data_IF_190554159542
#
_entry.id   IF_190554159542
#
_cell.length_a   1.000
_cell.length_b   1.000
_cell.length_c   1.000
_cell.angle_alpha   90.00
_cell.angle_beta   90.00
_cell.angle_gamma   90.00
#
_symmetry.space_group_name_H-M   'P 1'
#
loop_
_entity.id
_entity.type
_entity.pdbx_description
1 polymer ?
#
# COMPACT_ATOMS: atom_id res chain seq x y z
N UNK A 1 -32.81 -7.13 11.74
CA UNK A 1 -32.30 -8.16 11.95
C UNK A 1 -31.32 -8.68 10.68
N UNK A 2 -29.81 -8.21 11.58
CA UNK A 2 -28.69 -8.62 11.25
C UNK A 2 -27.70 -7.84 12.65
N UNK A 3 -27.88 -7.73 14.02
CA UNK A 3 -27.03 -7.72 14.80
C UNK A 3 -26.75 -9.11 15.24
N UNK A 4 -25.62 -8.88 15.69
CA UNK A 4 -24.88 -10.51 16.03
C UNK A 4 -23.92 -11.31 14.86
N UNK A 5 -23.06 -11.23 14.43
CA UNK A 5 -21.98 -12.54 13.95
C UNK A 5 -20.65 -12.16 14.04
N UNK A 6 -19.96 -10.92 14.45
CA UNK A 6 -18.65 -10.63 14.94
C UNK A 6 -17.89 -10.79 16.27
N UNK A 7 -18.04 -11.79 17.40
CA UNK A 7 -17.30 -11.90 18.22
C UNK A 7 -15.85 -11.03 18.54
N UNK A 8 -16.02 -10.22 19.47
CA UNK A 8 -14.34 -9.02 19.54
C UNK A 8 -13.69 -9.83 20.29
N UNK A 9 -12.39 -9.82 19.77
CA UNK A 9 -11.06 -10.57 20.71
C UNK A 9 -11.56 -10.81 21.75
N UNK A 10 -11.16 -11.68 22.61
CA UNK A 10 -11.63 -11.79 24.33
C UNK A 10 -10.34 -11.93 24.92
N UNK A 11 -9.82 -11.84 25.71
CA UNK A 11 -9.05 -11.93 26.56
C UNK A 11 -8.47 -13.45 26.20
N UNK A 12 -7.26 -13.62 26.09
CA UNK A 12 -6.14 -14.80 25.42
C UNK A 12 -6.42 -15.17 24.11
N UNK A 13 -7.20 -14.41 23.28
CA UNK A 13 -6.66 -14.72 21.82
C UNK A 13 -5.70 -14.21 21.24
N UNK A 14 -5.24 -14.94 20.26
CA UNK A 14 -3.95 -15.27 19.74
C UNK A 14 -3.35 -14.20 18.49
N UNK A 15 -3.66 -12.88 18.63
CA UNK A 15 -3.26 -12.19 17.81
C UNK A 15 -2.12 -12.06 16.88
N UNK A 16 -1.94 -12.31 15.95
CA UNK A 16 -0.51 -12.54 14.93
C UNK A 16 -0.55 -11.10 14.51
N UNK A 17 0.66 -10.58 13.86
CA UNK A 17 0.87 -9.20 13.15
C UNK A 17 1.18 -9.79 11.57
N UNK A 18 0.39 -8.81 11.10
CA UNK A 18 0.73 -9.11 9.76
C UNK A 18 1.04 -7.91 8.90
N UNK A 19 1.64 -8.24 7.77
CA UNK A 19 1.62 -6.66 7.01
C UNK A 19 0.90 -7.04 6.03
N UNK A 20 0.58 -5.69 5.60
CA UNK A 20 -0.88 -5.67 4.37
C UNK A 20 -0.78 -5.43 3.11
N UNK A 21 -1.13 -5.58 2.16
CA UNK A 21 -1.08 -5.37 0.61
C UNK A 21 -2.12 -4.23 0.65
N UNK A 22 -2.17 -3.50 -0.85
CA UNK A 22 -3.32 -2.97 -1.05
C UNK A 22 -4.48 -4.01 -1.26
N UNK A 23 -5.78 -3.14 -1.24
CA UNK A 23 -6.84 -4.30 -1.67
C UNK A 23 -7.23 -3.66 -2.65
N UNK A 24 -7.28 -4.66 -3.38
CA UNK A 24 -7.83 -4.74 -4.90
C UNK A 24 -9.37 -5.60 -4.96
N UNK A 25 -10.25 -4.58 -4.99
CA UNK A 25 -11.84 -4.94 -4.68
C UNK A 25 -11.78 -5.45 -3.09
N UNK A 26 -12.96 -6.54 -3.47
CA UNK A 26 -12.83 -6.62 -2.35
C UNK A 26 -11.60 -7.69 -1.55
N UNK A 27 -10.57 -8.13 -1.97
CA UNK A 27 -9.65 -8.59 -1.75
C UNK A 27 -8.55 -8.03 -1.05
N UNK A 28 -7.95 -8.78 -0.02
CA UNK A 28 -6.51 -8.29 0.56
C UNK A 28 -5.78 -9.70 0.67
N UNK A 29 -4.37 -9.51 0.43
CA UNK A 29 -3.30 -10.15 1.17
C UNK A 29 -2.77 -10.16 2.32
N UNK A 30 -2.50 -10.53 3.17
CA UNK A 30 -1.52 -10.63 4.36
C UNK A 30 -0.37 -11.22 4.79
N UNK A 31 0.62 -10.28 4.86
CA UNK A 31 1.99 -11.29 5.04
C UNK A 31 2.07 -11.77 6.27
N UNK A 32 2.55 -12.87 6.87
CA UNK A 32 3.18 -13.20 7.94
C UNK A 32 4.57 -13.37 7.79
N UNK A 33 5.59 -13.91 8.61
CA UNK A 33 6.87 -13.94 8.57
C UNK A 33 6.74 -15.25 6.83
N UNK A 34 6.35 -16.09 7.13
CA UNK A 34 6.98 -17.37 6.59
C UNK A 34 5.98 -17.32 5.26
N UNK A 35 4.04 -16.78 5.59
CA UNK A 35 3.54 -17.14 4.14
C UNK A 35 2.83 -15.87 4.02
N UNK A 36 1.54 -16.21 3.31
CA UNK A 36 0.57 -15.26 2.78
C UNK A 36 -0.36 -15.60 2.40
N UNK A 37 -1.55 -15.23 3.62
CA UNK A 37 -2.68 -15.75 3.19
C UNK A 37 -3.90 -14.28 2.35
N UNK A 38 -5.06 -15.23 1.86
CA UNK A 38 -5.89 -14.21 1.10
C UNK A 38 -7.07 -13.85 1.78
N UNK A 39 -7.48 -12.97 1.63
CA UNK A 39 -8.87 -12.55 2.45
C UNK A 39 -9.90 -11.53 1.90
N UNK A 40 -11.31 -11.82 1.92
CA UNK A 40 -12.16 -10.96 1.19
C UNK A 40 -12.44 -9.99 2.20
N UNK A 41 -12.64 -8.85 2.34
CA UNK A 41 -13.14 -8.02 2.73
C UNK A 41 -14.44 -7.78 3.13
N UNK A 42 -14.75 -7.40 4.41
CA UNK A 42 -16.99 -7.00 4.24
C UNK A 42 -17.10 -5.59 4.19
N UNK A 43 -17.40 -5.01 2.73
CA UNK A 43 -17.25 -3.84 2.17
C UNK A 43 -16.53 -3.18 2.02
N UNK A 44 -16.30 -1.52 2.15
CA UNK A 44 -15.08 -0.72 1.65
C UNK A 44 -13.76 -1.02 2.41
N UNK A 45 -12.89 -0.54 1.66
CA UNK A 45 -11.07 -0.57 2.22
C UNK A 45 -11.25 -0.16 3.92
N UNK A 46 -10.24 -0.69 4.93
CA UNK A 46 -10.36 0.09 6.26
C UNK A 46 -9.79 1.34 6.01
N UNK A 47 -10.28 1.94 6.68
CA UNK A 47 -9.75 3.76 6.75
C UNK A 47 -8.70 4.25 7.08
N UNK A 48 -8.26 3.10 7.77
CA UNK A 48 -7.01 3.42 9.13
C UNK A 48 -5.91 2.71 8.14
N UNK A 49 -5.43 1.80 6.67
CA UNK A 49 -4.92 1.65 6.09
C UNK A 49 -4.16 2.77 4.87
N UNK A 50 -3.06 2.59 4.98
CA UNK A 50 -2.30 3.92 3.88
C UNK A 50 -2.64 5.10 4.65
N UNK A 51 -3.29 5.43 5.59
CA UNK A 51 -3.09 6.82 6.38
C UNK A 51 -1.57 6.91 7.10
N UNK A 52 -1.21 6.47 7.86
CA UNK A 52 0.21 6.07 8.52
C UNK A 52 -0.35 6.40 9.66
N UNK A 53 -1.65 6.38 10.57
CA UNK A 53 -1.91 6.26 11.47
C UNK A 53 -1.58 4.91 12.37
N UNK A 54 -1.35 3.94 11.86
CA UNK A 54 -1.39 2.59 12.42
C UNK A 54 -0.04 2.64 13.01
N UNK A 55 -0.44 1.12 14.07
CA UNK A 55 1.20 0.40 14.44
C UNK A 55 1.48 0.11 13.31
N UNK A 56 3.61 -0.16 13.41
CA UNK A 56 3.90 -0.59 12.55
C UNK A 56 5.22 -1.16 12.69
N UNK A 57 5.69 -1.43 11.74
CA UNK A 57 7.39 -2.10 11.97
C UNK A 57 8.19 -1.14 11.14
N UNK A 58 9.13 -1.09 11.87
CA UNK A 58 10.07 0.46 11.80
C UNK A 58 11.71 -0.29 10.72
N UNK A 59 12.62 -0.02 10.32
CA UNK A 59 14.06 0.70 9.99
C UNK A 59 14.87 1.42 10.54
N UNK A 60 15.76 1.19 10.68
CA UNK A 60 17.00 1.89 11.08
C UNK A 60 16.90 3.59 10.24
N UNK A 61 16.65 3.41 9.01
CA UNK A 61 16.24 4.31 8.09
C UNK A 61 14.97 5.56 8.25
N UNK A 62 14.01 4.89 9.31
CA UNK A 62 12.93 5.64 9.31
C UNK A 62 11.63 5.38 8.53
N UNK A 63 12.37 3.96 7.34
CA UNK A 63 10.92 3.43 6.69
C UNK A 63 10.16 2.34 7.35
N UNK A 64 9.11 2.72 7.22
CA UNK A 64 8.08 1.82 7.69
C UNK A 64 6.87 0.87 6.83
N UNK A 65 6.11 0.03 7.34
CA UNK A 65 5.12 -0.66 6.85
C UNK A 65 4.20 -0.89 7.83
N UNK A 66 2.94 -0.85 7.36
CA UNK A 66 1.61 -0.82 8.41
C UNK A 66 1.56 -2.15 8.95
N UNK A 67 1.48 -2.28 10.32
CA UNK A 67 1.10 -3.84 10.94
C UNK A 67 -0.13 -4.01 11.38
N UNK A 68 -1.11 -4.83 10.84
CA UNK A 68 -2.38 -5.08 11.24
C UNK A 68 -1.92 -6.65 12.50
N UNK A 69 -3.37 -6.59 12.90
CA UNK A 69 -3.46 -7.90 14.36
C UNK A 69 -4.49 -8.59 13.94
N UNK A 70 -3.92 -10.24 13.32
CA UNK A 70 -5.02 -11.13 12.66
C UNK A 70 -5.28 -11.76 13.91
N UNK A 71 -6.57 -11.91 14.41
CA UNK A 71 -7.40 -13.39 14.97
C UNK A 71 -7.77 -14.40 13.42
N UNK A 72 -7.00 -15.39 13.22
CA UNK A 72 -6.99 -16.53 12.35
C UNK A 72 -7.80 -17.12 11.85
N UNK A 73 -8.25 -17.42 13.36
CA UNK A 73 -9.68 -18.55 13.49
C UNK A 73 -10.79 -18.00 13.54
N UNK A 74 -10.95 -16.44 14.22
CA UNK A 74 -12.23 -15.92 14.16
C UNK A 74 -12.49 -14.86 12.58
N UNK A 75 -10.87 -14.70 11.66
CA UNK A 75 -10.86 -14.22 10.70
C UNK A 75 -11.34 -12.67 10.55
N UNK A 76 -10.70 -12.11 12.07
CA UNK A 76 -11.11 -10.73 13.09
C UNK A 76 -9.34 -9.60 12.30
N UNK A 77 -9.53 -8.90 11.54
CA UNK A 77 -8.30 -8.05 11.42
C UNK A 77 -8.18 -6.76 12.33
N UNK A 78 -7.79 -6.69 13.17
CA UNK A 78 -7.90 -5.39 14.76
C UNK A 78 -6.56 -4.12 13.83
N UNK A 79 -6.94 -3.12 13.37
CA UNK A 79 -5.88 -2.00 12.97
C UNK A 79 -6.31 -1.30 14.38
N UNK A 80 -5.05 -0.83 14.45
CA UNK A 80 -4.80 0.72 15.92
C UNK A 80 -3.95 1.39 15.53
N UNK A 81 -4.48 2.11 15.68
CA UNK A 81 -3.57 3.67 16.08
C UNK A 81 -2.11 3.35 16.61
N UNK A 82 -1.33 4.02 16.32
CA UNK A 82 0.40 3.82 17.05
C UNK A 82 0.62 4.35 18.20
N UNK A 83 -0.80 5.90 18.36
CA UNK A 83 -0.36 6.45 19.63
C UNK A 83 -2.02 6.19 20.24
N UNK A 84 -2.34 6.78 21.35
CA UNK A 84 -3.43 6.65 22.18
C UNK A 84 -3.88 8.05 21.59
N UNK A 85 -5.55 7.93 21.56
CA UNK A 85 -6.21 8.90 21.19
C UNK A 85 -6.45 10.26 21.97
N UNK A 86 -6.78 11.22 21.94
CA UNK A 86 -6.75 12.23 22.72
C UNK A 86 -7.67 11.70 24.21
N UNK A 87 -8.52 10.95 23.98
CA UNK A 87 -9.08 10.05 25.37
C UNK A 87 -8.70 9.18 26.17
N UNK A 88 -6.89 8.52 25.86
CA UNK A 88 -5.87 8.09 26.50
C UNK A 88 -6.23 6.60 25.94
N UNK A 89 -7.68 6.30 25.19
CA UNK A 89 -7.38 4.85 24.44
C UNK A 89 -7.23 4.85 23.08
N UNK A 90 -6.19 3.88 22.56
CA UNK A 90 -6.14 3.33 21.11
C UNK A 90 -7.32 3.12 20.13
N UNK A 91 -7.19 4.37 19.39
CA UNK A 91 -8.46 4.01 18.17
C UNK A 91 -8.20 2.43 17.57
N UNK A 92 -9.34 1.83 17.12
CA UNK A 92 -9.25 0.64 17.26
C UNK A 92 -10.46 0.27 15.93
N UNK A 93 -9.72 -0.08 14.92
CA UNK A 93 -10.89 -0.30 13.65
C UNK A 93 -10.73 -2.46 13.54
N UNK A 94 -11.97 -2.64 14.00
CA UNK A 94 -12.09 -4.21 13.83
C UNK A 94 -12.80 -4.53 12.12
N UNK A 95 -11.84 -5.27 11.59
CA UNK A 95 -12.60 -5.75 10.48
C UNK A 95 -12.48 -6.91 9.75
N UNK A 96 -14.06 -7.07 9.73
CA UNK A 96 -13.93 -9.19 9.87
C UNK A 96 -13.62 -9.30 8.41
N UNK A 97 -12.97 -10.20 7.89
CA UNK A 97 -12.41 -11.14 6.87
C UNK A 97 -12.32 -12.57 6.63
N UNK A 98 -13.06 -12.60 5.70
CA UNK A 98 -13.25 -14.23 5.28
C UNK A 98 -11.94 -15.36 4.03
N UNK A 99 -11.42 -16.01 4.69
CA UNK A 99 -10.17 -16.64 4.12
C UNK A 99 -10.97 -16.94 2.65
N UNK A 100 -10.05 -17.17 1.53
CA UNK A 100 -10.19 -17.49 0.80
C UNK A 100 -8.77 -17.99 -0.08
N UNK A 101 -9.13 -18.90 -1.07
CA UNK A 101 -7.93 -19.76 -1.67
C UNK A 101 -6.93 -18.46 -2.60
N UNK A 102 -5.77 -18.58 -2.63
CA UNK A 102 -5.04 -17.64 -3.58
C UNK A 102 -5.30 -17.85 -4.97
N UNK A 103 -5.72 -19.12 -5.67
CA UNK A 103 -6.32 -18.76 -6.93
C UNK A 103 -7.49 -18.19 -7.46
N UNK A 104 -8.48 -18.11 -6.43
CA UNK A 104 -9.76 -17.63 -6.10
C UNK A 104 -9.84 -16.31 -6.21
N UNK A 105 -9.02 -15.68 -5.58
CA UNK A 105 -8.34 -14.23 -5.13
C UNK A 105 -7.96 -13.30 -6.14
N UNK A 106 -7.19 -14.18 -6.47
CA UNK A 106 -6.44 -13.69 -8.00
C UNK A 106 -7.30 -13.59 -9.16
N UNK A 107 -8.03 -14.40 -9.34
CA UNK A 107 -8.97 -14.45 -10.49
C UNK A 107 -9.89 -13.74 -11.06
N UNK A 108 -10.56 -13.35 -9.48
CA UNK A 108 -11.79 -12.29 -9.33
C UNK A 108 -11.18 -11.26 -9.24
N UNK A 109 -9.97 -10.64 -8.37
CA UNK A 109 -9.55 -9.32 -8.20
C UNK A 109 -9.10 -8.90 -9.27
N UNK A 110 -7.99 -9.57 -10.50
CA UNK A 110 -7.77 -9.04 -11.30
C UNK A 110 -8.42 -8.06 -12.54
N UNK A 111 -10.05 -8.21 -12.20
CA UNK A 111 -10.91 -7.37 -13.05
C UNK A 111 -11.10 -6.14 -12.40
N UNK A 112 -11.04 -5.93 -10.90
CA UNK A 112 -10.51 -4.42 -9.78
C UNK A 112 -9.35 -3.85 -9.42
N UNK A 113 -8.43 -4.32 -10.88
CA UNK A 113 -7.21 -3.18 -11.13
C UNK A 113 -7.00 -1.83 -10.98
N UNK A 114 -8.26 -1.03 -11.34
CA UNK A 114 -8.16 -0.02 -11.21
C UNK A 114 -8.95 0.95 -10.54
N UNK A 115 -9.60 0.21 -9.08
CA UNK A 115 -9.97 0.40 -8.31
C UNK A 115 -8.81 0.29 -6.60
N UNK A 116 -7.72 -0.71 -7.49
CA UNK A 116 -6.69 -0.40 -6.66
C UNK A 116 -5.72 0.63 -7.07
N UNK A 117 -5.71 0.72 -8.23
CA UNK A 117 -4.81 2.10 -8.74
C UNK A 117 -5.26 3.33 -8.28
N UNK A 118 -6.48 3.21 -8.19
CA UNK A 118 -7.57 4.77 -7.69
C UNK A 118 -6.69 4.48 -5.92
N UNK A 119 -7.30 3.86 -5.54
CA UNK A 119 -6.60 3.56 -4.06
C UNK A 119 -5.40 3.86 -3.55
N UNK A 120 -4.56 3.15 -4.21
CA UNK A 120 -3.12 3.34 -4.01
C UNK A 120 -2.72 4.79 -4.33
N UNK A 121 -3.72 5.44 -5.09
CA UNK A 121 -3.59 7.26 -5.44
C UNK A 121 -3.80 7.94 -4.50
N UNK A 122 -4.58 7.90 -3.53
CA UNK A 122 -5.36 8.30 -2.58
C UNK A 122 -4.26 8.07 -1.38
N UNK A 123 -3.11 7.03 -1.04
CA UNK A 123 -2.40 6.38 -0.33
C UNK A 123 -1.44 6.87 -0.53
N UNK A 124 -1.03 7.46 -2.27
CA UNK A 124 0.29 8.55 -2.22
C UNK A 124 -0.16 10.21 -1.77
N UNK A 125 -1.43 10.34 -1.69
CA UNK A 125 -1.99 11.87 -1.40
C UNK A 125 -1.92 11.86 0.04
N UNK A 126 -2.20 10.64 0.82
CA UNK A 126 -1.95 10.68 2.43
C UNK A 126 -0.13 10.92 2.55
N UNK A 127 0.26 9.98 1.67
CA UNK A 127 1.53 10.05 2.51
C UNK A 127 2.70 11.68 1.78
N UNK A 128 2.01 11.99 0.85
CA UNK A 128 2.95 13.40 0.37
C UNK A 128 2.18 14.85 1.32
N UNK A 129 1.42 14.41 2.42
CA UNK A 129 0.52 14.88 3.13
C UNK A 129 1.38 15.36 4.21
N UNK A 130 1.75 14.05 4.47
CA UNK A 130 2.99 13.65 5.63
C UNK A 130 4.03 14.00 5.50
N UNK A 131 4.82 14.22 4.41
CA UNK A 131 5.83 14.78 4.23
C UNK A 131 6.61 13.20 3.79
N UNK A 132 6.44 12.13 3.49
CA UNK A 132 6.11 10.80 2.91
C UNK A 132 6.87 10.39 1.86
N UNK A 133 7.14 9.47 0.94
CA UNK A 133 7.52 8.56 0.23
C UNK A 133 6.36 7.29 -0.23
N UNK A 134 5.96 7.01 -1.03
CA UNK A 134 5.40 5.87 -0.87
C UNK A 134 5.86 4.42 -2.38
N UNK A 135 6.55 3.63 -1.41
CA UNK A 135 7.37 2.58 -2.20
C UNK A 135 6.39 1.09 -2.15
N UNK A 136 5.93 1.07 -3.75
CA UNK A 136 5.41 -0.28 -3.86
C UNK A 136 5.93 -1.47 -4.10
N UNK A 137 5.81 -2.41 -3.62
CA UNK A 137 7.04 -3.66 -4.03
C UNK A 137 6.13 -5.37 -4.30
N UNK A 138 7.33 -6.42 -5.09
CA UNK A 138 6.57 -7.52 -4.33
C UNK A 138 6.41 -7.53 -3.06
N UNK A 139 4.78 -8.30 -2.47
CA UNK A 139 4.67 -8.09 -0.82
C UNK A 139 5.73 -9.41 -0.36
N UNK A 140 6.25 -9.00 0.73
CA UNK A 140 7.25 -9.83 1.45
C UNK A 140 7.72 -9.39 2.70
N UNK A 141 8.04 -10.43 4.04
CA UNK A 141 8.28 -9.79 5.44
C UNK A 141 9.41 -9.12 5.50
N UNK A 142 10.27 -9.82 4.79
CA UNK A 142 11.78 -9.39 4.88
C UNK A 142 12.44 -8.94 3.86
N UNK A 143 11.53 -8.94 2.58
CA UNK A 143 12.34 -8.47 1.01
C UNK A 143 12.87 -9.59 0.28
N UNK A 144 13.73 -9.19 -0.58
CA UNK A 144 13.86 -8.34 -1.45
C UNK A 144 13.13 -7.29 -1.85
N UNK A 145 12.88 -6.23 -1.89
CA UNK A 145 11.49 -5.88 -2.83
C UNK A 145 11.81 -5.01 -3.93
N UNK A 146 12.78 -5.65 -4.97
CA UNK A 146 12.22 -5.41 -6.51
C UNK A 146 11.50 -6.43 -7.22
N UNK A 147 10.74 -6.39 -7.98
CA UNK A 147 10.69 -4.90 -8.76
C UNK A 147 10.12 -3.92 -7.81
N UNK A 148 10.35 -2.96 -7.96
CA UNK A 148 9.68 -1.51 -6.95
C UNK A 148 9.16 -0.46 -7.93
N UNK A 149 8.05 0.15 -7.25
CA UNK A 149 7.74 1.49 -7.74
C UNK A 149 7.70 2.89 -6.51
N UNK A 150 8.71 3.64 -6.65
CA UNK A 150 8.37 4.53 -5.72
C UNK A 150 7.66 5.88 -5.96
N UNK A 151 6.94 6.67 -5.28
CA UNK A 151 6.12 7.53 -5.81
C UNK A 151 6.33 8.70 -4.66
N UNK A 152 6.85 9.63 -4.88
CA UNK A 152 7.88 10.81 -4.30
C UNK A 152 7.41 12.27 -5.13
N UNK A 153 7.60 13.05 -3.93
CA UNK A 153 7.74 14.45 -4.48
C UNK A 153 9.05 15.26 -4.04
N UNK A 154 9.62 16.06 -5.27
CA UNK A 154 10.57 16.72 -5.52
C UNK A 154 10.24 18.06 -5.84
N UNK A 155 11.16 18.94 -5.67
CA UNK A 155 11.66 20.37 -6.00
C UNK A 155 12.53 20.29 -6.91
N UNK A 156 12.43 21.31 -8.14
CA UNK A 156 13.18 21.71 -9.32
C UNK A 156 13.99 22.75 -8.51
N UNK A 157 14.48 23.20 -9.32
CA UNK A 157 15.79 23.84 -9.22
C UNK A 157 15.56 25.22 -8.91
N UNK A 158 14.06 25.62 -9.32
CA UNK A 158 13.01 26.92 -8.96
C UNK A 158 12.08 26.60 -7.54
N UNK A 159 12.52 25.66 -6.75
CA UNK A 159 11.25 25.45 -5.72
C UNK A 159 9.83 24.87 -6.12
N UNK A 160 9.62 24.78 -6.98
CA UNK A 160 8.61 24.30 -7.62
C UNK A 160 8.34 23.11 -7.23
N UNK A 161 7.19 22.27 -6.55
CA UNK A 161 6.77 20.78 -6.52
C UNK A 161 6.46 20.13 -7.61
N UNK A 162 7.36 18.75 -7.89
CA UNK A 162 6.70 17.72 -8.64
C UNK A 162 6.55 16.41 -8.19
N UNK A 163 5.37 16.29 -8.31
CA UNK A 163 5.16 14.36 -8.11
C UNK A 163 6.29 13.59 -9.28
N UNK A 164 6.93 12.82 -8.50
CA UNK A 164 7.67 11.92 -9.43
C UNK A 164 7.38 10.49 -8.92
N UNK A 165 7.50 9.51 -10.24
CA UNK A 165 6.99 8.10 -9.94
C UNK A 165 7.85 7.40 -10.78
N UNK A 166 8.78 6.64 -10.04
CA UNK A 166 10.00 6.05 -10.56
C UNK A 166 9.96 4.23 -10.57
N UNK A 167 10.28 3.94 -11.73
CA UNK A 167 9.94 2.26 -11.20
C UNK A 167 11.53 2.07 -11.79
N UNK A 168 11.46 0.61 -10.77
CA UNK A 168 13.11 -0.07 -11.05
C UNK A 168 12.54 -1.77 -10.64
N UNK A 169 13.14 -2.59 -11.83
CA UNK A 169 13.55 -2.03 -13.08
C UNK A 169 12.83 -1.16 -13.91
N UNK A 170 12.91 -0.83 -15.15
CA UNK A 170 12.55 -0.15 -16.55
C UNK A 170 11.45 -1.08 -17.33
N UNK A 171 9.85 -0.32 -16.64
CA UNK A 171 8.90 -1.69 -17.38
C UNK A 171 9.01 -1.28 -18.95
N UNK A 172 8.81 -2.32 -19.71
CA UNK A 172 9.59 -2.23 -21.46
C UNK A 172 8.70 -2.52 -22.01
N UNK A 173 7.85 -3.28 -21.85
CA UNK A 173 5.88 -3.57 -22.77
C UNK A 173 4.63 -2.42 -22.85
N UNK A 174 5.07 -1.49 -21.04
CA UNK A 174 3.96 -0.56 -21.07
C UNK A 174 4.75 0.74 -21.56
N UNK A 175 3.34 1.32 -23.01
CA UNK A 175 4.16 2.38 -23.65
C UNK A 175 4.53 3.84 -22.69
N UNK A 176 3.90 4.29 -21.33
CA UNK A 176 4.12 5.22 -20.41
C UNK A 176 5.34 5.29 -20.47
N UNK A 177 6.16 4.24 -20.05
CA UNK A 177 7.04 3.48 -19.47
C UNK A 177 8.29 4.01 -20.35
N UNK A 178 7.61 3.32 -21.58
CA UNK A 178 8.61 3.10 -22.56
C UNK A 178 9.05 4.63 -23.43
N UNK A 179 8.26 5.15 -23.72
CA UNK A 179 8.28 6.39 -24.45
C UNK A 179 8.96 7.69 -23.53
N UNK A 180 9.44 7.09 -22.97
CA UNK A 180 10.09 8.20 -21.38
C UNK A 180 11.81 7.86 -21.18
N UNK A 181 11.80 6.60 -21.49
CA UNK A 181 13.06 5.57 -21.53
C UNK A 181 14.10 6.16 -21.97
N UNK A 182 14.92 7.01 -21.33
CA UNK A 182 16.02 7.82 -21.15
C UNK A 182 17.74 7.00 -21.88
N UNK A 183 17.33 5.99 -21.66
CA UNK A 183 18.68 4.86 -22.28
C UNK A 183 18.41 3.25 -22.36
N UNK A 184 18.16 2.62 -23.37
CA UNK A 184 18.61 0.89 -23.21
C UNK A 184 18.83 0.44 -22.18
N UNK A 185 20.12 1.15 -21.23
CA UNK A 185 20.42 0.47 -20.40
C UNK A 185 20.08 0.60 -19.01
N UNK A 186 19.28 2.18 -18.83
CA UNK A 186 18.81 2.21 -17.46
C UNK A 186 18.06 1.36 -16.80
N UNK A 187 18.97 1.63 -15.62
CA UNK A 187 17.91 0.27 -14.74
C UNK A 187 17.11 0.97 -13.91
N UNK A 188 16.65 1.94 -13.60
CA UNK A 188 15.18 2.56 -13.48
C UNK A 188 14.33 3.83 -14.50
N UNK A 189 13.40 3.99 -14.58
CA UNK A 189 12.60 5.47 -15.51
C UNK A 189 11.98 6.47 -14.28
N UNK A 190 11.91 7.67 -14.23
CA UNK A 190 11.30 8.31 -13.77
C UNK A 190 10.25 9.52 -14.70
N UNK A 191 9.21 8.82 -14.17
CA UNK A 191 8.36 10.29 -14.83
C UNK A 191 7.92 11.19 -13.96
N UNK A 192 8.18 12.40 -14.54
CA UNK A 192 7.41 13.73 -13.14
C UNK A 192 6.17 14.75 -13.58
N UNK A 193 5.95 15.35 -13.07
CA UNK A 193 4.42 16.43 -13.63
C UNK A 193 4.72 17.51 -12.57
N UNK A 194 4.20 18.58 -12.68
CA UNK A 194 4.08 19.70 -11.69
C UNK A 194 3.10 19.04 -10.83
N UNK A 195 3.41 19.29 -9.45
CA UNK A 195 2.46 18.69 -8.54
C UNK A 195 0.86 19.21 -8.48
N UNK A 196 0.27 18.31 -7.88
CA UNK A 196 -1.29 18.10 -7.78
C UNK A 196 -1.94 17.28 -7.47
N UNK A 197 -2.83 17.30 -6.86
CA UNK A 197 -3.64 16.22 -5.94
C UNK A 197 -3.88 15.19 -7.39
N UNK A 198 -4.17 15.91 -8.34
CA UNK A 198 -4.48 14.74 -9.81
C UNK A 198 -3.32 14.12 -9.86
N UNK A 199 -2.40 14.98 -10.19
CA UNK A 199 -0.62 14.33 -10.43
C UNK A 199 -0.46 13.04 -9.76
N UNK A 200 -0.25 13.06 -8.46
CA UNK A 200 -0.13 12.43 -7.19
C UNK A 200 -0.83 11.37 -7.12
N UNK A 201 -2.20 11.17 -7.20
CA UNK A 201 -3.63 10.32 -7.50
C UNK A 201 -2.80 9.44 -8.67
N UNK A 202 -2.53 10.01 -9.73
CA UNK A 202 -2.49 9.51 -11.13
C UNK A 202 -1.10 8.69 -10.86
N UNK A 203 -0.35 8.30 -9.63
CA UNK A 203 0.70 7.72 -9.42
C UNK A 203 0.47 5.97 -9.00
N UNK A 204 -0.63 5.72 -8.59
CA UNK A 204 -1.04 4.83 -8.47
C UNK A 204 -1.59 3.97 -9.63
N UNK A 205 -1.77 4.79 -10.80
CA UNK A 205 -2.10 3.92 -12.26
C UNK A 205 -0.90 3.40 -12.44
N UNK A 206 0.33 4.94 -12.29
CA UNK A 206 1.66 4.35 -13.34
C UNK A 206 2.10 3.37 -12.71
N UNK A 207 2.31 2.91 -11.17
CA UNK A 207 2.56 1.78 -10.39
C UNK A 207 1.97 0.78 -11.02
N UNK A 208 0.58 0.93 -10.93
CA UNK A 208 -0.11 -1.03 -11.25
C UNK A 208 0.29 -1.12 -13.02
N UNK A 209 0.20 -0.25 -13.66
CA UNK A 209 0.73 -0.55 -14.93
C UNK A 209 2.19 -0.88 -14.75
N UNK A 210 3.26 -0.53 -14.10
CA UNK A 210 4.65 -1.43 -13.95
C UNK A 210 4.74 -2.50 -13.62
N UNK A 211 3.78 -2.43 -12.53
CA UNK A 211 3.40 -4.12 -11.95
C UNK A 211 3.07 -5.14 -13.09
N UNK A 212 2.13 -4.95 -13.78
CA UNK A 212 1.67 -5.43 -14.57
C UNK A 212 2.42 -5.60 -15.73
N UNK A 213 3.10 -5.20 -16.52
CA UNK A 213 4.38 -5.46 -17.06
C UNK A 213 5.50 -6.22 -16.62
N UNK A 214 5.58 -6.44 -15.29
CA UNK A 214 6.32 -7.40 -14.46
C UNK A 214 5.93 -8.47 -14.65
N UNK A 215 4.23 -8.67 -14.83
CA UNK A 215 3.60 -10.25 -14.46
C UNK A 215 2.86 -10.26 -13.19
N UNK A 216 3.21 -9.11 -12.46
CA UNK A 216 2.70 -8.93 -10.83
C UNK A 216 1.23 -8.77 -10.85
N UNK A 217 0.75 -9.82 -10.01
CA UNK A 217 -0.39 -9.53 -9.52
C UNK A 217 -0.93 -8.33 -8.39
N UNK A 218 -1.72 -7.63 -8.91
CA UNK A 218 -1.88 -6.80 -7.94
C UNK A 218 -1.96 -6.95 -6.33
N UNK A 219 -2.83 -8.00 -6.08
CA UNK A 219 -2.90 -8.39 -4.80
C UNK A 219 -1.71 -9.05 -4.23
N UNK A 220 -0.62 -8.87 -4.88
CA UNK A 220 0.68 -9.81 -4.65
C UNK A 220 1.63 -8.69 -4.11
N UNK A 221 1.06 -7.83 -4.08
CA UNK A 221 2.51 -6.11 -4.05
C UNK A 221 2.15 -5.45 -2.32
N UNK A 222 2.86 -5.22 -2.11
CA UNK A 222 3.19 -4.65 -0.58
C UNK A 222 3.51 -2.77 -0.76
N UNK A 223 3.33 -2.60 0.60
CA UNK A 223 3.71 -0.84 0.65
C UNK A 223 4.16 -1.03 1.93
N UNK A 224 5.83 0.05 1.52
CA UNK A 224 6.56 0.79 2.22
C UNK A 224 6.55 2.33 2.30
N UNK A 225 6.81 2.81 3.71
CA UNK A 225 6.28 4.29 3.86
C UNK A 225 7.87 4.70 4.81
N UNK A 226 7.99 6.09 3.72
CA UNK A 226 9.85 6.72 4.60
C UNK A 226 9.68 8.26 4.00
N UNK A 227 10.49 8.61 5.24
CA UNK A 227 10.55 10.31 5.00
C UNK A 227 10.84 10.87 3.72
N UNK A 228 10.10 11.68 3.85
CA UNK A 228 10.49 12.82 2.23
C UNK A 228 11.12 13.85 2.84
N UNK A 229 12.59 14.03 2.80
CA UNK A 229 13.48 15.22 3.16
C UNK A 229 13.01 16.14 2.96
N UNK A 230 11.78 16.98 1.90
CA UNK A 230 11.93 18.11 1.50
C UNK A 230 10.09 18.86 2.15
N UNK A 231 9.76 17.52 3.47
CA UNK A 231 8.88 17.89 4.07
C UNK A 231 7.21 17.52 3.30
N UNK A 232 6.22 18.00 4.30
CA UNK A 232 5.31 17.45 3.57
C UNK A 232 4.65 18.89 2.64
N UNK A 233 3.93 17.91 1.61
CA UNK A 233 3.15 19.15 0.65
C UNK A 233 2.46 20.10 1.11
N UNK A 234 2.27 21.05 0.56
CA UNK A 234 1.44 22.29 1.54
C UNK A 234 -0.10 22.36 0.96
N UNK A 235 -0.36 22.07 -0.17
CA UNK A 235 -1.47 21.77 -0.84
C UNK A 235 -2.58 20.98 -0.65
#
# INVERSE_FOLDING_TARGET
>A
MADDLFVSPTSGTQLQGVLMGPPVGDYIALWEENDVSFWRLSGSPPSMLGAGAMIRVDDETGRYRELGLLDRESGLLVLRDREPGPAGAPVSQVVPLAPVEAEEAKAESMQRGAEAAEWLGHVAIAAAARGEWLAIHKGSWQGPFEPVVVTELMQDDDGAWLSAVRATPVPTGAGLWSDHSVAPEAKSQQVTAAASQKAIGLSGALALMAFLEWDFHPLTLGMTFGPNPLGPWPD
#
